data_IF_501021178424
#
_entry.id   IF_501021178424
#
_cell.length_a   1.000
_cell.length_b   1.000
_cell.length_c   1.000
_cell.angle_alpha   90.00
_cell.angle_beta   90.00
_cell.angle_gamma   90.00
#
_symmetry.space_group_name_H-M   'P 1'
#
loop_
_entity.id
_entity.type
_entity.pdbx_description
1 polymer ?
#
# COMPACT_ATOMS: atom_id res chain seq x y z
N UNK A 1 -37.01 -11.36 8.03
CA UNK A 1 -36.21 -10.63 8.20
C UNK A 1 -35.23 -10.72 9.44
N UNK A 2 -34.00 -11.57 8.83
CA UNK A 2 -33.90 -12.65 10.04
C UNK A 2 -32.40 -11.86 10.60
N UNK A 3 -31.71 -12.48 11.79
CA UNK A 3 -31.09 -11.85 12.87
C UNK A 3 -30.04 -12.19 12.21
N UNK A 4 -29.69 -13.24 11.37
CA UNK A 4 -28.81 -13.83 10.39
C UNK A 4 -27.92 -12.55 9.90
N UNK A 5 -28.88 -11.33 8.99
CA UNK A 5 -28.28 -10.15 8.07
C UNK A 5 -27.41 -9.79 9.28
N UNK A 6 -27.73 -9.58 10.55
CA UNK A 6 -27.09 -8.11 11.36
C UNK A 6 -26.01 -8.81 11.95
N UNK A 7 -25.98 -9.63 12.45
CA UNK A 7 -25.03 -10.83 12.85
C UNK A 7 -23.77 -11.29 11.51
N UNK A 8 -24.15 -11.39 10.20
CA UNK A 8 -23.28 -11.40 9.22
C UNK A 8 -22.77 -9.65 8.93
N UNK A 9 -23.45 -8.62 8.86
CA UNK A 9 -23.16 -7.17 8.99
C UNK A 9 -21.88 -7.18 10.09
N UNK A 10 -22.39 -7.14 11.18
CA UNK A 10 -21.49 -7.14 12.66
C UNK A 10 -20.12 -7.59 12.39
N UNK A 11 -19.85 -8.95 12.36
CA UNK A 11 -18.90 -9.49 11.65
C UNK A 11 -17.77 -9.41 10.75
N UNK A 12 -18.54 -8.76 9.40
CA UNK A 12 -17.91 -8.35 8.31
C UNK A 12 -17.40 -6.81 9.25
N UNK A 13 -17.73 -6.15 9.69
CA UNK A 13 -17.22 -4.58 10.29
C UNK A 13 -16.00 -5.24 11.43
N UNK A 14 -16.01 -6.11 12.00
CA UNK A 14 -15.36 -6.79 13.34
C UNK A 14 -13.82 -7.34 12.55
N UNK A 15 -14.09 -7.77 10.85
CA UNK A 15 -12.98 -8.65 10.56
C UNK A 15 -11.94 -7.60 9.77
N UNK A 16 -12.52 -6.10 10.20
CA UNK A 16 -11.68 -5.47 8.99
C UNK A 16 -10.51 -4.47 10.00
N UNK A 17 -10.17 -5.09 11.25
CA UNK A 17 -9.86 -4.48 12.46
C UNK A 17 -8.76 -5.32 13.34
N UNK A 18 -8.83 -6.86 12.60
CA UNK A 18 -7.99 -7.54 12.99
C UNK A 18 -7.05 -8.58 12.02
N UNK A 19 -5.64 -8.13 12.08
CA UNK A 19 -4.65 -8.62 11.36
C UNK A 19 -4.18 -9.94 12.34
N UNK A 20 -4.49 -11.35 12.00
CA UNK A 20 -3.39 -12.44 12.69
C UNK A 20 -3.85 -13.63 11.86
N UNK A 21 -3.09 -14.32 11.42
CA UNK A 21 -2.46 -15.44 10.57
C UNK A 21 -2.35 -16.77 11.58
N UNK A 22 -2.45 -18.17 10.49
CA UNK A 22 -2.01 -19.00 10.94
C UNK A 22 -3.07 -20.38 11.18
N UNK A 23 -2.95 -21.55 10.36
CA UNK A 23 -2.36 -22.78 9.92
C UNK A 23 -2.74 -23.55 9.96
N UNK A 24 -2.33 -24.37 8.89
CA UNK A 24 -3.23 -25.90 9.19
C UNK A 24 -2.17 -27.13 9.09
N UNK A 25 -2.26 -27.93 9.28
CA UNK A 25 -2.47 -29.71 9.82
C UNK A 25 -3.62 -30.65 9.18
N UNK A 26 -3.03 -31.63 8.68
CA UNK A 26 -4.03 -32.38 8.11
C UNK A 26 -4.51 -33.61 9.07
N UNK A 27 -4.86 -34.76 8.97
CA UNK A 27 -5.26 -36.10 8.71
C UNK A 27 -6.27 -36.60 8.18
N UNK A 28 -6.36 -37.87 7.53
CA UNK A 28 -7.38 -38.46 6.36
C UNK A 28 -8.08 -40.14 7.23
N UNK A 29 -8.85 -40.73 6.88
CA UNK A 29 -9.66 -41.21 5.68
C UNK A 29 -10.62 -41.93 5.61
N UNK A 30 -12.14 -41.45 5.14
CA UNK A 30 -12.94 -43.14 4.88
C UNK A 30 -13.28 -42.81 3.41
N UNK A 31 -12.52 -42.98 2.67
CA UNK A 31 -13.11 -43.07 0.78
C UNK A 31 -14.57 -43.95 0.58
N UNK A 32 -15.47 -43.35 0.39
CA UNK A 32 -16.35 -43.23 -0.92
C UNK A 32 -17.46 -43.07 -1.01
N UNK A 33 -18.19 -42.98 -0.24
CA UNK A 33 -19.57 -41.67 0.47
C UNK A 33 -19.26 -40.66 0.31
N UNK A 34 -18.00 -40.15 1.40
CA UNK A 34 -17.32 -39.24 1.64
C UNK A 34 -17.08 -38.36 0.17
N UNK A 35 -16.85 -39.22 -0.55
CA UNK A 35 -16.36 -38.47 -2.15
C UNK A 35 -18.08 -36.90 -2.30
N UNK A 36 -18.93 -38.07 -2.55
CA UNK A 36 -20.22 -36.92 -2.94
C UNK A 36 -20.29 -35.82 -2.01
N UNK A 37 -20.11 -36.41 -0.92
CA UNK A 37 -20.42 -35.11 0.59
C UNK A 37 -19.07 -33.73 0.25
N UNK A 38 -17.82 -34.77 0.20
CA UNK A 38 -16.91 -33.79 0.13
C UNK A 38 -16.91 -32.89 -1.34
N UNK A 39 -17.08 -33.39 -2.17
CA UNK A 39 -16.80 -32.44 -3.80
C UNK A 39 -18.29 -31.67 -3.40
N UNK A 40 -19.50 -31.78 -3.07
CA UNK A 40 -20.21 -30.70 -2.10
C UNK A 40 -19.89 -29.99 -0.99
N UNK A 41 -19.13 -30.39 -0.32
CA UNK A 41 -18.45 -29.46 0.99
C UNK A 41 -17.09 -28.57 0.11
N UNK A 42 -16.51 -29.30 -0.76
CA UNK A 42 -15.61 -28.83 -1.45
C UNK A 42 -15.98 -27.26 -1.95
N UNK A 43 -16.92 -27.62 -3.10
CA UNK A 43 -18.36 -26.55 -3.39
C UNK A 43 -18.67 -25.32 -2.81
N UNK A 44 -18.93 -25.95 -1.55
CA UNK A 44 -19.28 -25.04 -0.39
C UNK A 44 -17.93 -24.05 -0.11
N UNK A 45 -17.02 -24.84 0.54
CA UNK A 45 -15.99 -23.85 0.84
C UNK A 45 -15.42 -23.53 -0.19
N UNK A 46 -15.18 -23.49 -1.47
CA UNK A 46 -15.09 -22.76 -2.67
C UNK A 46 -15.74 -21.49 -3.02
N UNK A 47 -17.23 -22.19 -3.14
CA UNK A 47 -18.14 -20.89 -3.18
C UNK A 47 -17.70 -19.79 -1.49
N UNK A 48 -17.96 -20.19 -0.42
CA UNK A 48 -17.34 -19.09 0.70
C UNK A 48 -16.46 -19.05 0.40
N UNK A 49 -15.25 -19.39 0.17
CA UNK A 49 -14.09 -18.88 -0.45
C UNK A 49 -14.08 -17.44 -1.32
N UNK A 50 -15.02 -17.88 -2.08
CA UNK A 50 -15.24 -16.70 -3.35
C UNK A 50 -15.82 -15.86 -2.95
N UNK A 51 -17.00 -16.22 -1.79
CA UNK A 51 -17.77 -14.85 -0.82
C UNK A 51 -17.33 -14.42 -0.11
N UNK A 52 -16.27 -14.80 0.64
CA UNK A 52 -15.34 -13.96 1.96
C UNK A 52 -13.91 -13.14 1.24
N UNK A 53 -13.49 -13.72 -0.30
CA UNK A 53 -12.76 -12.75 -0.78
C UNK A 53 -13.48 -11.33 -1.71
N UNK A 54 -15.03 -11.23 -2.01
CA UNK A 54 -15.62 -10.42 -2.57
C UNK A 54 -15.52 -9.36 -1.45
N UNK A 55 -16.27 -9.14 -0.05
CA UNK A 55 -16.25 -8.41 0.69
C UNK A 55 -14.93 -7.66 1.09
N UNK A 56 -13.76 -8.47 0.69
CA UNK A 56 -12.51 -8.08 1.05
C UNK A 56 -12.13 -6.96 -0.20
N UNK A 57 -12.72 -6.74 -0.84
CA UNK A 57 -12.59 -6.08 -2.22
C UNK A 57 -12.81 -5.02 -1.90
N UNK A 58 -14.18 -4.67 -1.25
CA UNK A 58 -14.87 -3.51 -1.48
C UNK A 58 -14.64 -2.50 -0.20
N UNK A 59 -13.96 -3.18 0.78
CA UNK A 59 -13.67 -1.91 2.07
C UNK A 59 -11.83 -1.53 1.94
N UNK A 60 -11.38 -1.95 0.83
CA UNK A 60 -10.05 -1.94 0.64
C UNK A 60 -9.82 -0.23 -0.80
N UNK A 61 -10.53 -0.34 -0.89
CA UNK A 61 -10.90 0.92 -2.03
C UNK A 61 -9.69 2.44 -1.61
N UNK A 62 -10.32 2.97 -0.66
CA UNK A 62 -9.65 4.36 -0.35
C UNK A 62 -8.06 3.87 -0.38
N UNK A 63 -7.66 2.28 0.68
CA UNK A 63 -5.94 2.51 1.08
C UNK A 63 -5.23 1.80 -0.59
N UNK A 64 -6.15 1.30 -1.10
CA UNK A 64 -5.64 0.59 -2.48
C UNK A 64 -5.41 2.26 -3.38
N UNK A 65 -6.39 2.63 -3.63
CA UNK A 65 -6.46 4.20 -4.39
C UNK A 65 -5.28 5.34 -3.54
N UNK A 66 -5.27 5.52 -2.90
CA UNK A 66 -3.83 5.72 -1.75
C UNK A 66 -2.83 4.95 -2.38
N UNK A 67 -2.53 3.76 -1.93
CA UNK A 67 -1.19 3.45 -2.41
C UNK A 67 -1.25 3.19 -3.75
N UNK A 68 -1.75 3.23 -4.73
CA UNK A 68 -1.95 3.73 -6.07
C UNK A 68 -1.38 5.14 -6.46
N UNK A 69 -2.21 6.19 -6.23
CA UNK A 69 -1.48 7.59 -5.70
C UNK A 69 -0.34 7.62 -5.14
N UNK A 70 0.85 7.16 -4.90
CA UNK A 70 1.64 7.14 -3.75
C UNK A 70 2.98 6.68 -4.83
N UNK A 71 2.19 5.53 -5.48
CA UNK A 71 3.27 4.77 -6.21
C UNK A 71 3.53 5.56 -7.81
N UNK A 72 2.53 6.04 -8.17
CA UNK A 72 1.93 7.50 -9.15
C UNK A 72 3.41 8.48 -8.61
N UNK A 73 3.40 8.99 -7.64
CA UNK A 73 4.11 9.97 -7.43
C UNK A 73 5.29 9.64 -7.45
N UNK A 74 5.57 8.42 -7.15
CA UNK A 74 7.05 8.03 -6.66
C UNK A 74 7.70 7.49 -8.36
N UNK A 75 6.64 7.17 -9.33
CA UNK A 75 7.14 6.98 -10.42
C UNK A 75 7.85 8.20 -11.22
N UNK A 76 6.43 9.33 -10.94
CA UNK A 76 6.80 10.90 -11.49
C UNK A 76 8.27 11.68 -10.59
N UNK A 77 8.49 10.87 -9.64
CA UNK A 77 9.88 11.44 -9.28
C UNK A 77 10.94 10.11 -9.82
N UNK A 78 10.72 9.33 -10.63
CA UNK A 78 11.65 8.63 -10.92
C UNK A 78 11.74 9.01 -12.50
N UNK A 79 11.01 9.90 -13.18
CA UNK A 79 11.00 10.04 -14.60
C UNK A 79 11.52 11.45 -14.78
N UNK A 80 11.30 12.34 -13.53
CA UNK A 80 12.25 13.69 -13.37
C UNK A 80 13.42 13.59 -12.62
N UNK A 81 13.93 12.35 -12.24
CA UNK A 81 15.25 12.69 -11.61
C UNK A 81 16.61 12.83 -12.62
N UNK A 82 17.07 13.63 -12.47
CA UNK A 82 18.39 14.15 -13.51
C UNK A 82 19.83 13.32 -13.48
N UNK A 83 20.20 12.60 -14.67
CA UNK A 83 20.98 11.56 -14.68
C UNK A 83 22.24 11.99 -14.06
N UNK A 84 22.73 11.21 -13.22
CA UNK A 84 24.27 11.73 -12.40
C UNK A 84 24.59 10.25 -12.83
N UNK A 85 26.33 10.45 -12.47
CA UNK A 85 27.24 9.32 -13.28
C UNK A 85 27.68 8.62 -12.39
N UNK A 86 28.41 9.14 -11.55
CA UNK A 86 28.65 8.61 -10.31
C UNK A 86 29.02 9.24 -8.68
N UNK A 87 29.13 8.51 -7.81
CA UNK A 87 29.03 9.08 -6.36
C UNK A 87 30.45 8.70 -6.13
N UNK A 88 31.55 9.94 -6.02
CA UNK A 88 32.48 9.74 -4.98
C UNK A 88 32.68 9.63 -4.22
N UNK A 89 33.25 8.78 -3.50
CA UNK A 89 33.28 8.57 -1.93
C UNK A 89 35.07 8.31 -1.88
N UNK A 90 35.44 9.24 -2.64
CA UNK A 90 37.31 9.32 -2.27
C UNK A 90 37.53 10.56 -1.36
N UNK A 91 37.45 10.60 0.29
CA UNK A 91 37.66 11.65 0.58
C UNK A 91 39.22 11.35 1.35
N UNK A 92 39.74 10.57 1.21
CA UNK A 92 41.12 10.64 1.80
C UNK A 92 42.02 11.01 0.67
N UNK A 93 43.06 11.84 0.96
CA UNK A 93 43.87 11.56 0.00
C UNK A 93 45.22 10.57 0.21
N UNK A 94 46.20 9.66 -0.49
CA UNK A 94 47.27 8.94 0.25
C UNK A 94 48.41 10.21 0.44
N UNK A 95 49.38 9.54 0.95
CA UNK A 95 50.62 11.01 0.95
C UNK A 95 51.16 11.14 -0.40
N UNK A 96 50.70 10.30 -1.62
CA UNK A 96 51.18 10.71 -2.77
C UNK A 96 50.70 11.81 -3.72
N UNK A 97 49.49 12.20 -2.70
CA UNK A 97 48.43 13.13 -3.02
C UNK A 97 46.86 12.72 -4.10
N UNK A 98 46.91 11.24 -4.46
CA UNK A 98 45.84 10.20 -5.01
C UNK A 98 44.68 10.45 -3.84
N UNK A 99 43.64 10.16 -4.58
CA UNK A 99 42.54 10.46 -3.90
C UNK A 99 42.10 8.70 -3.81
N UNK A 100 42.19 8.43 -2.65
CA UNK A 100 41.39 6.81 -2.17
C UNK A 100 40.31 6.75 -1.69
N UNK A 101 39.82 5.75 -2.38
CA UNK A 101 38.27 5.43 -2.09
C UNK A 101 37.70 4.88 -3.25
N UNK A 102 35.58 4.64 -3.11
CA UNK A 102 35.14 3.91 -3.85
C UNK A 102 34.70 5.02 -4.43
N UNK A 103 34.78 4.70 -6.06
CA UNK A 103 33.50 5.16 -7.67
C UNK A 103 32.19 4.10 -7.63
N UNK A 104 30.94 4.88 -7.11
CA UNK A 104 30.13 3.83 -7.31
C UNK A 104 28.84 4.90 -7.86
N UNK A 105 28.59 3.85 -8.70
CA UNK A 105 27.53 4.05 -9.92
C UNK A 105 26.04 4.70 -9.25
N UNK A 106 25.90 5.65 -9.34
CA UNK A 106 24.92 6.44 -8.50
C UNK A 106 23.23 5.65 -9.04
N UNK A 107 23.33 4.93 -10.10
CA UNK A 107 21.95 4.38 -10.04
C UNK A 107 21.73 2.93 -9.67
N UNK A 108 22.74 2.22 -9.38
CA UNK A 108 22.67 1.10 -8.42
C UNK A 108 23.01 1.45 -6.83
N UNK A 109 23.13 3.07 -6.41
CA UNK A 109 23.36 3.17 -5.29
C UNK A 109 22.32 3.32 -4.08
N UNK A 110 22.49 2.76 -3.02
CA UNK A 110 20.96 3.11 -2.08
C UNK A 110 20.59 4.38 -1.39
N UNK A 111 21.73 5.73 -1.77
CA UNK A 111 21.33 6.87 -1.79
C UNK A 111 20.71 7.30 -2.87
N UNK A 112 20.13 6.40 -4.07
CA UNK A 112 19.39 7.05 -5.00
C UNK A 112 17.64 6.86 -4.60
N UNK A 113 17.64 5.99 -3.81
CA UNK A 113 16.25 5.25 -3.09
C UNK A 113 15.93 6.43 -1.99
N UNK A 114 16.93 6.84 -1.54
CA UNK A 114 16.87 7.52 -0.13
C UNK A 114 16.25 9.06 -0.50
N UNK A 115 16.80 9.50 -1.40
CA UNK A 115 16.91 10.54 -2.45
C UNK A 115 15.37 10.85 -3.18
N UNK A 116 15.04 9.65 -3.73
CA UNK A 116 13.72 9.51 -4.23
C UNK A 116 12.40 9.59 -2.91
N UNK A 117 12.69 9.18 -2.12
CA UNK A 117 11.27 8.50 -0.97
C UNK A 117 11.49 9.69 0.05
N UNK A 118 12.88 10.31 0.12
CA UNK A 118 12.41 11.67 1.22
C UNK A 118 11.81 12.49 1.12
N UNK A 119 10.78 13.09 0.15
CA UNK A 119 10.06 13.84 -0.46
C UNK A 119 9.02 13.12 -0.53
N UNK A 120 8.53 12.27 -0.56
CA UNK A 120 7.38 11.65 -1.23
C UNK A 120 6.07 11.69 -0.39
N UNK A 121 6.39 11.65 1.04
CA UNK A 121 5.33 11.33 1.99
C UNK A 121 4.83 13.16 1.95
N UNK A 122 5.73 14.18 1.43
CA UNK A 122 5.20 15.45 1.73
C UNK A 122 4.41 15.47 0.48
N UNK A 123 4.96 15.21 -0.38
CA UNK A 123 4.15 15.45 -2.17
C UNK A 123 2.42 15.31 -1.76
N UNK A 124 2.68 13.98 -0.92
CA UNK A 124 1.37 13.27 -0.49
C UNK A 124 0.37 14.53 0.27
N UNK A 125 0.79 15.61 0.81
CA UNK A 125 -0.02 16.99 1.14
C UNK A 125 -1.15 17.62 0.17
N UNK A 126 -0.39 17.45 -1.24
CA UNK A 126 -0.69 18.17 -2.21
C UNK A 126 -2.29 17.06 -2.31
N UNK A 127 -2.55 16.07 -1.85
CA UNK A 127 -3.76 15.31 -2.39
C UNK A 127 -5.02 15.32 -1.67
N UNK A 128 -5.79 15.53 -2.10
CA UNK A 128 -7.23 15.13 -1.15
C UNK A 128 -8.27 13.78 -2.12
N UNK A 129 -9.01 13.35 -0.87
CA UNK A 129 -9.75 12.72 -1.25
C UNK A 129 -11.36 12.88 -2.05
N UNK A 130 -12.00 13.02 -2.95
CA UNK A 130 -12.91 13.36 -4.03
C UNK A 130 -13.68 12.62 -4.19
N UNK A 131 -15.67 12.68 -3.95
CA UNK A 131 -16.36 11.87 -4.31
C UNK A 131 -16.40 11.49 -6.06
N UNK A 132 -16.53 10.45 -6.77
CA UNK A 132 -16.71 10.93 -8.37
C UNK A 132 -18.21 10.31 -8.32
N UNK A 133 -18.52 9.37 -7.30
CA UNK A 133 -19.83 8.67 -7.06
C UNK A 133 -20.40 8.33 -6.09
N UNK A 134 -21.85 8.15 -6.11
CA UNK A 134 -22.37 7.55 -4.33
C UNK A 134 -21.47 6.79 -3.70
N UNK A 135 -20.68 6.01 -4.22
CA UNK A 135 -19.84 4.66 -3.34
C UNK A 135 -18.13 4.74 -3.66
N UNK A 136 -17.67 5.82 -4.38
CA UNK A 136 -16.19 5.75 -5.03
C UNK A 136 -16.03 6.66 -4.41
N UNK A 137 -14.78 6.32 -3.74
CA UNK A 137 -13.78 8.09 -3.35
C UNK A 137 -12.46 7.62 -3.87
N UNK A 138 -11.51 8.54 -4.63
CA UNK A 138 -10.57 9.04 -5.37
C UNK A 138 -9.62 9.75 -4.95
N UNK A 139 -8.22 9.77 -5.04
CA UNK A 139 -7.58 10.53 -4.36
C UNK A 139 -7.09 11.46 -5.93
N UNK A 140 -7.30 12.83 -5.82
CA UNK A 140 -6.70 13.62 -6.44
C UNK A 140 -5.70 14.59 -5.82
N UNK A 141 -5.20 14.78 -6.80
CA UNK A 141 -4.14 16.24 -6.66
C UNK A 141 -4.51 17.07 -7.29
N UNK A 142 -4.53 18.24 -5.91
CA UNK A 142 -4.77 19.55 -5.80
C UNK A 142 -3.28 20.99 -6.15
N UNK A 143 -3.37 20.89 -6.69
CA UNK A 143 -2.58 22.11 -7.52
C UNK A 143 -2.69 23.49 -7.37
N UNK A 144 -4.26 23.79 -6.50
CA UNK A 144 -4.46 25.09 -6.20
C UNK A 144 -5.84 25.02 -4.89
N UNK A 145 -5.25 24.91 -4.11
CA UNK A 145 -6.40 24.96 -2.55
C UNK A 145 -7.52 25.74 -2.88
N UNK A 146 -7.22 27.16 -3.48
CA UNK A 146 -8.27 28.08 -3.37
C UNK A 146 -9.48 27.93 -4.66
N UNK A 147 -8.79 26.73 -5.86
CA UNK A 147 -10.16 26.64 -6.77
C UNK A 147 -11.36 25.39 -5.78
N UNK A 148 -10.50 24.97 -5.04
CA UNK A 148 -11.29 23.54 -4.14
C UNK A 148 -12.97 23.95 -3.91
N UNK A 149 -13.73 23.42 -4.59
CA UNK A 149 -14.89 23.53 -4.09
C UNK A 149 -15.80 22.79 -3.30
N UNK A 150 -14.67 21.42 -2.82
CA UNK A 150 -15.44 20.83 -1.51
C UNK A 150 -15.00 21.69 -0.07
N UNK A 151 -15.69 20.87 1.16
CA UNK A 151 -15.30 21.26 2.05
C UNK A 151 -13.41 21.60 2.58
N UNK A 152 -12.93 22.86 2.51
CA UNK A 152 -11.31 23.04 2.66
C UNK A 152 -10.78 22.10 3.69
N UNK A 153 -11.74 22.54 4.94
CA UNK A 153 -11.03 21.57 6.20
C UNK A 153 -10.94 20.19 5.76
N UNK A 154 -11.92 19.90 5.38
CA UNK A 154 -12.05 18.15 5.27
C UNK A 154 -10.68 17.47 4.10
N UNK A 155 -11.16 18.18 3.57
CA UNK A 155 -9.72 18.21 2.26
C UNK A 155 -8.13 18.32 2.46
N UNK A 156 -8.22 19.24 3.65
CA UNK A 156 -7.27 19.43 4.52
C UNK A 156 -6.79 18.00 5.63
N UNK A 157 -7.94 18.02 6.19
CA UNK A 157 -7.71 17.04 6.87
C UNK A 157 -7.51 15.41 5.96
N UNK A 158 -7.87 14.77 5.15
CA UNK A 158 -7.46 13.55 4.21
C UNK A 158 -6.50 13.84 3.87
N UNK A 159 -5.73 15.12 3.05
CA UNK A 159 -4.14 14.99 2.43
C UNK A 159 -3.37 14.93 4.13
N UNK A 160 -3.35 15.71 4.99
CA UNK A 160 -2.68 15.12 6.22
C UNK A 160 -2.67 13.67 6.70
N UNK A 161 -3.91 13.01 6.48
CA UNK A 161 -4.42 11.61 6.62
C UNK A 161 -3.13 10.76 5.69
N UNK A 162 -3.84 11.55 3.98
CA UNK A 162 -2.64 10.50 3.31
C UNK A 162 -1.25 10.96 3.63
N UNK A 163 -0.57 11.57 3.68
CA UNK A 163 0.95 11.94 4.00
C UNK A 163 1.35 11.03 5.30
N UNK A 164 0.58 10.70 6.48
CA UNK A 164 0.76 9.90 7.27
C UNK A 164 0.29 8.35 7.16
N UNK A 165 -0.58 8.18 6.03
CA UNK A 165 -0.17 6.49 5.76
C UNK A 165 0.72 6.32 4.98
N UNK A 166 1.58 7.11 4.09
CA UNK A 166 2.69 6.65 3.46
C UNK A 166 3.82 6.59 4.14
N UNK A 167 3.66 7.81 5.10
CA UNK A 167 5.04 7.57 6.33
C UNK A 167 4.99 5.84 7.12
N UNK A 168 3.62 5.51 7.15
CA UNK A 168 3.33 4.20 8.00
C UNK A 168 3.68 3.57 7.37
N UNK A 169 3.12 3.43 6.13
CA UNK A 169 3.60 2.49 4.37
C UNK A 169 5.34 2.65 4.47
N UNK A 170 5.65 3.23 4.46
CA UNK A 170 7.53 3.21 4.39
C UNK A 170 8.11 2.68 5.61
N UNK A 171 7.47 3.22 6.85
CA UNK A 171 7.87 2.55 7.71
C UNK A 171 7.52 0.56 7.54
N UNK A 172 6.90 0.21 7.50
CA UNK A 172 6.31 -1.39 7.61
C UNK A 172 7.26 -1.58 6.61
N UNK A 173 7.74 -1.27 5.33
CA UNK A 173 8.68 -1.79 4.14
C UNK A 173 9.84 -1.84 4.35
N UNK A 174 10.47 -1.02 5.71
CA UNK A 174 11.61 -1.26 6.30
C UNK A 174 11.91 -2.42 7.00
N UNK A 175 10.86 -2.41 7.80
CA UNK A 175 10.99 -3.54 8.93
C UNK A 175 10.90 -5.01 7.77
N UNK A 176 10.29 -5.17 6.29
CA UNK A 176 10.24 -6.55 5.87
C UNK A 176 11.47 -6.78 4.85
N UNK A 177 12.29 -5.66 4.80
CA UNK A 177 13.66 -5.83 3.34
C UNK A 177 15.01 -6.18 4.95
N UNK A 178 14.32 -5.86 6.35
CA UNK A 178 15.48 -6.60 7.21
C UNK A 178 15.31 -7.89 7.44
#
# INVERSE_FOLDING_TARGET
MTWTAVLIQILVHSFCDSGTGRSWQEDGEIGQMEIKLYTRSIILIVVIAFLSVLPAALCIEDKCSACSAIAEELEHGLLKEKPRNHLDMRHRLDSKGQREGKLIDYRGSELRVVELLDDLCEKMQDYTLEKVDSSTNTWIKVNNWDLLKTNKQEARAHSKAMSSFCGRLLEQTEDEVR
#
